data_IF_670343398181
#
_entry.id   IF_670343398181
#
_cell.length_a   1.000
_cell.length_b   1.000
_cell.length_c   1.000
_cell.angle_alpha   90.00
_cell.angle_beta   90.00
_cell.angle_gamma   90.00
#
_symmetry.space_group_name_H-M   'P 1'
#
loop_
_entity.id
_entity.type
_entity.pdbx_description
1 polymer ?
#
# COMPACT_ATOMS: atom_id res chain seq x y z
N UNK A 1 -44.69 1.43 -12.00
CA UNK A 1 -43.24 0.99 -11.88
C UNK A 1 -42.17 1.88 -11.30
N UNK A 2 -41.76 0.91 -10.53
CA UNK A 2 -40.26 1.93 -9.97
C UNK A 2 -38.86 1.99 -10.30
N UNK A 3 -38.76 3.19 -10.89
CA UNK A 3 -37.32 3.14 -11.71
C UNK A 3 -36.40 2.82 -11.07
N UNK A 4 -35.84 1.74 -11.55
CA UNK A 4 -34.49 0.68 -10.85
C UNK A 4 -33.33 2.22 -11.75
N UNK A 5 -32.89 3.12 -10.80
CA UNK A 5 -31.95 4.23 -10.20
C UNK A 5 -30.48 3.45 -10.44
N UNK A 6 -30.50 3.46 -12.10
CA UNK A 6 -29.14 3.59 -12.30
C UNK A 6 -28.28 4.59 -11.58
N UNK A 7 -26.56 4.01 -11.32
CA UNK A 7 -25.52 4.89 -10.95
C UNK A 7 -25.84 5.94 -11.89
N UNK A 8 -25.42 7.27 -11.90
CA UNK A 8 -24.94 8.04 -12.67
C UNK A 8 -23.74 8.90 -11.96
N UNK A 9 -22.93 9.08 -13.18
CA UNK A 9 -21.76 10.07 -12.49
C UNK A 9 -22.03 11.52 -12.63
N UNK A 10 -21.16 12.40 -11.89
CA UNK A 10 -21.05 13.90 -12.04
C UNK A 10 -20.28 14.62 -12.78
N UNK A 11 -21.00 15.13 -14.22
CA UNK A 11 -20.07 15.99 -15.17
C UNK A 11 -19.22 16.77 -14.39
N UNK A 12 -19.23 17.07 -13.24
CA UNK A 12 -18.37 18.53 -12.56
C UNK A 12 -17.59 18.08 -11.47
N UNK A 13 -16.01 18.01 -11.58
CA UNK A 13 -15.49 17.98 -10.36
C UNK A 13 -14.73 19.24 -9.91
N UNK A 14 -15.43 19.02 -8.45
CA UNK A 14 -14.77 19.76 -7.72
C UNK A 14 -13.71 19.63 -6.88
N UNK A 15 -12.21 20.86 -7.35
CA UNK A 15 -10.74 20.57 -6.97
C UNK A 15 -10.56 21.38 -5.59
N UNK A 16 -10.04 20.85 -4.60
CA UNK A 16 -9.91 21.52 -3.32
C UNK A 16 -8.44 22.03 -3.00
N UNK A 17 -7.89 22.84 -3.16
CA UNK A 17 -6.57 23.11 -2.73
C UNK A 17 -5.68 22.81 -2.10
N UNK A 18 -4.80 22.01 -1.77
CA UNK A 18 -3.59 21.29 -0.36
C UNK A 18 -2.32 21.77 -0.55
N UNK A 19 -1.61 21.43 0.42
CA UNK A 19 0.08 21.78 0.68
C UNK A 19 0.59 21.12 -0.56
N UNK A 20 1.43 22.19 -1.48
CA UNK A 20 1.86 21.90 -2.86
C UNK A 20 2.94 21.42 -2.15
N UNK A 21 4.01 20.76 -3.37
CA UNK A 21 5.51 20.42 -3.63
C UNK A 21 6.29 21.29 -2.90
N UNK A 22 6.16 22.84 -3.32
CA UNK A 22 6.79 23.62 -2.37
C UNK A 22 6.61 24.33 -0.58
N UNK A 23 5.17 23.69 -0.70
CA UNK A 23 5.26 23.88 0.70
C UNK A 23 5.66 22.38 1.92
N UNK A 24 5.71 20.97 1.29
CA UNK A 24 6.82 20.48 1.76
C UNK A 24 7.08 19.19 0.68
N UNK A 25 7.84 18.54 1.43
CA UNK A 25 8.86 17.46 0.43
C UNK A 25 7.90 16.42 0.63
N UNK A 26 8.16 15.51 -0.58
CA UNK A 26 7.32 14.38 -0.35
C UNK A 26 8.16 12.79 -0.76
N UNK A 27 9.22 13.47 -1.43
CA UNK A 27 10.42 12.39 -1.17
C UNK A 27 10.46 11.49 0.01
N UNK A 28 11.03 10.26 -0.69
CA UNK A 28 11.32 9.38 0.42
C UNK A 28 12.47 9.57 0.74
N UNK A 29 13.40 9.25 1.81
CA UNK A 29 14.68 9.16 2.19
C UNK A 29 15.23 7.94 1.08
N UNK A 30 16.31 8.53 0.33
CA UNK A 30 17.05 7.63 -0.39
C UNK A 30 18.08 6.57 0.36
N UNK A 31 18.16 6.68 1.89
CA UNK A 31 18.55 5.47 2.46
C UNK A 31 17.36 4.74 2.39
N UNK A 32 16.58 3.55 2.39
CA UNK A 32 15.41 3.32 2.48
C UNK A 32 15.88 2.00 2.04
N UNK A 33 16.18 0.56 3.04
CA UNK A 33 16.20 -0.52 3.51
C UNK A 33 16.08 -1.36 2.04
N UNK A 34 14.95 -0.95 1.04
CA UNK A 34 14.69 -1.77 0.07
C UNK A 34 15.57 -1.29 -1.36
N UNK A 35 16.30 -0.28 -1.32
CA UNK A 35 16.93 0.66 -2.26
C UNK A 35 18.69 -0.18 -1.71
N UNK A 36 18.71 -0.58 -0.83
CA UNK A 36 20.56 -0.77 0.18
C UNK A 36 20.06 -2.91 0.43
N UNK A 37 19.61 -3.20 -0.15
CA UNK A 37 19.40 -5.11 -0.15
C UNK A 37 20.55 -5.48 -0.68
N UNK A 38 21.24 -5.90 0.17
CA UNK A 38 22.17 -6.53 -0.03
C UNK A 38 22.03 -8.57 -0.40
N UNK A 39 22.70 -9.75 -0.57
CA UNK A 39 21.80 -10.87 -0.61
C UNK A 39 21.36 -11.32 0.05
N UNK A 40 22.40 -11.45 1.79
CA UNK A 40 22.55 -11.42 3.22
C UNK A 40 21.42 -10.80 3.66
N UNK A 41 21.69 -9.89 3.23
CA UNK A 41 20.12 -9.03 3.93
C UNK A 41 18.72 -10.00 3.52
N UNK A 42 18.70 -9.74 2.45
CA UNK A 42 17.29 -10.04 1.64
C UNK A 42 16.88 -11.69 1.98
N UNK A 43 18.20 -12.51 2.37
CA UNK A 43 17.97 -13.28 2.93
C UNK A 43 17.60 -13.68 3.70
N UNK A 44 17.88 -12.68 4.85
CA UNK A 44 17.59 -12.58 6.69
C UNK A 44 16.12 -12.16 6.40
N UNK A 45 15.45 -11.30 5.57
CA UNK A 45 14.05 -10.57 5.42
C UNK A 45 13.42 -11.96 5.34
N UNK A 46 13.84 -12.82 4.14
CA UNK A 46 12.94 -13.66 3.93
C UNK A 46 13.08 -14.83 5.05
N UNK A 47 13.71 -15.48 6.15
CA UNK A 47 13.61 -16.13 6.70
C UNK A 47 12.54 -15.42 7.85
N UNK A 48 12.93 -14.16 8.40
CA UNK A 48 11.77 -13.75 9.14
C UNK A 48 10.25 -14.13 8.54
N UNK A 49 9.95 -13.28 7.18
CA UNK A 49 8.63 -13.40 7.01
C UNK A 49 8.25 -14.93 6.92
N UNK A 50 9.16 -15.76 6.37
CA UNK A 50 8.64 -17.18 6.27
C UNK A 50 8.36 -17.74 7.76
N UNK A 51 9.19 -17.48 8.70
CA UNK A 51 8.67 -17.77 10.09
C UNK A 51 7.56 -17.15 10.90
N UNK A 52 7.35 -15.39 10.52
CA UNK A 52 5.90 -14.96 10.54
C UNK A 52 4.91 -15.26 10.01
N UNK A 53 5.36 -15.75 8.86
CA UNK A 53 3.57 -16.53 8.16
C UNK A 53 3.16 -17.71 8.01
N UNK A 54 4.04 -18.51 8.73
CA UNK A 54 4.37 -19.65 9.32
C UNK A 54 3.83 -20.14 10.80
N UNK A 55 3.83 -19.34 11.72
CA UNK A 55 3.61 -19.81 12.88
C UNK A 55 2.45 -18.00 13.83
N UNK A 56 2.99 -16.75 12.90
CA UNK A 56 1.97 -15.91 13.88
C UNK A 56 1.41 -15.32 12.77
N UNK A 57 1.20 -15.84 11.58
CA UNK A 57 0.19 -14.86 10.58
C UNK A 57 -1.27 -15.94 10.68
N UNK A 58 -2.10 -15.35 11.32
CA UNK A 58 -3.62 -15.66 10.97
C UNK A 58 -3.79 -15.56 9.81
N UNK A 59 -4.03 -17.06 9.44
CA UNK A 59 -4.96 -16.99 7.83
C UNK A 59 -5.60 -17.81 7.95
N UNK A 60 -7.35 -17.47 7.20
CA UNK A 60 -8.48 -18.16 7.49
C UNK A 60 -7.48 -19.73 6.60
N UNK A 61 -8.87 -20.55 6.95
CA UNK A 61 -8.12 -21.80 6.83
C UNK A 61 -8.40 -22.31 5.33
N UNK A 62 -9.37 -21.98 4.59
CA UNK A 62 -9.85 -21.57 3.07
C UNK A 62 -8.37 -20.90 2.32
N UNK A 63 -8.01 -20.07 3.02
CA UNK A 63 -6.82 -19.48 2.28
C UNK A 63 -5.61 -19.57 2.66
N UNK A 64 -5.12 -20.40 3.50
CA UNK A 64 -3.73 -20.94 3.87
C UNK A 64 -3.08 -21.90 2.89
#
# INVERSE_FOLDING_TARGET
>A
TLKSRRLGFSSSITVHETFSASEYDRRCDPNVTCCKLTPDFAMRIKQELNEYKLTGMEVHIESR
#
